data_IF_589814973828
#
_entry.id   IF_589814973828
#
_cell.length_a   1.000
_cell.length_b   1.000
_cell.length_c   1.000
_cell.angle_alpha   90.00
_cell.angle_beta   90.00
_cell.angle_gamma   90.00
#
_symmetry.space_group_name_H-M   'P 1'
#
loop_
_entity.id
_entity.type
_entity.pdbx_description
1 polymer ?
#
# COMPACT_ATOMS: atom_id res chain seq x y z
N UNK A 1 -25.97 -11.32 16.37
CA UNK A 1 -24.69 -10.73 16.19
C UNK A 1 -25.04 -9.43 17.00
N UNK A 2 -24.44 -9.19 18.17
CA UNK A 2 -24.31 -7.34 18.82
C UNK A 2 -24.18 -6.64 17.76
N UNK A 3 -24.31 -5.70 17.41
CA UNK A 3 -23.83 -4.50 16.77
C UNK A 3 -22.30 -3.82 16.83
N UNK A 4 -21.97 -4.12 18.09
CA UNK A 4 -20.61 -3.72 18.70
C UNK A 4 -19.04 -4.50 17.89
N UNK A 5 -19.80 -6.26 18.16
CA UNK A 5 -19.30 -7.21 17.70
C UNK A 5 -19.46 -7.26 15.93
N UNK A 6 -19.98 -6.65 15.61
CA UNK A 6 -20.35 -6.15 13.83
C UNK A 6 -19.44 -4.71 13.36
N UNK A 7 -19.11 -4.12 14.05
CA UNK A 7 -18.41 -2.97 14.20
C UNK A 7 -17.03 -3.10 13.96
N UNK A 8 -16.34 -3.78 14.88
CA UNK A 8 -15.07 -4.63 14.99
C UNK A 8 -14.46 -5.54 14.12
N UNK A 9 -15.61 -6.29 13.85
CA UNK A 9 -15.12 -7.27 12.62
C UNK A 9 -14.94 -6.33 11.32
N UNK A 10 -15.74 -5.29 11.12
CA UNK A 10 -15.91 -4.79 10.06
C UNK A 10 -14.93 -3.52 10.02
N UNK A 11 -14.42 -2.99 11.25
CA UNK A 11 -12.50 -2.48 11.37
C UNK A 11 -11.76 -3.38 11.21
N UNK A 12 -11.46 -4.75 11.53
CA UNK A 12 -10.50 -5.74 11.35
C UNK A 12 -10.77 -5.82 10.03
N UNK A 13 -11.94 -6.57 9.11
CA UNK A 13 -11.91 -6.41 7.68
C UNK A 13 -11.33 -5.24 6.77
N UNK A 14 -11.98 -3.91 6.80
CA UNK A 14 -11.22 -2.36 6.41
C UNK A 14 -9.55 -2.26 6.67
N UNK A 15 -9.13 -2.28 7.62
CA UNK A 15 -7.87 -2.70 8.43
C UNK A 15 -7.27 -3.49 7.39
N UNK A 16 -7.47 -4.91 7.44
CA UNK A 16 -6.60 -6.06 6.27
C UNK A 16 -6.68 -5.55 4.75
N UNK A 17 -7.98 -4.93 4.63
CA UNK A 17 -8.04 -4.94 3.22
C UNK A 17 -6.81 -3.64 2.68
N UNK A 18 -7.01 -2.74 3.40
CA UNK A 18 -5.72 -1.69 3.53
C UNK A 18 -4.18 -1.96 3.48
N UNK A 19 -4.07 -2.89 4.38
CA UNK A 19 -2.61 -3.40 4.41
C UNK A 19 -2.09 -4.43 3.12
N UNK A 20 -3.23 -5.34 3.23
CA UNK A 20 -3.23 -5.98 1.71
C UNK A 20 -2.92 -5.08 0.77
N UNK A 21 -3.59 -4.08 0.33
CA UNK A 21 -3.05 -3.06 -0.88
C UNK A 21 -2.13 -2.36 -1.04
N UNK A 22 -2.03 -2.17 0.03
CA UNK A 22 -0.43 -1.54 0.64
C UNK A 22 0.65 -2.20 0.23
N UNK A 23 0.52 -3.71 1.08
CA UNK A 23 1.45 -5.04 0.63
C UNK A 23 1.67 -5.35 -1.24
N UNK A 24 0.65 -5.10 -1.82
CA UNK A 24 0.67 -5.46 -3.41
C UNK A 24 0.96 -4.62 -4.07
N UNK A 25 0.99 -3.01 -3.71
CA UNK A 25 1.68 -1.78 -4.38
C UNK A 25 3.11 -1.92 -4.46
N UNK A 26 3.67 -2.10 -2.79
CA UNK A 26 4.98 -2.29 -2.59
C UNK A 26 5.83 -3.30 -3.52
N UNK A 27 4.98 -4.99 -3.58
CA UNK A 27 5.17 -5.44 -4.53
C UNK A 27 5.29 -5.48 -5.95
N UNK A 28 4.27 -4.68 -6.49
CA UNK A 28 4.57 -3.72 -7.99
C UNK A 28 6.21 -3.16 -8.17
N UNK A 29 6.01 -2.08 -7.04
CA UNK A 29 7.68 -1.18 -7.18
C UNK A 29 8.84 -1.60 -6.97
N UNK A 30 8.72 -2.82 -6.42
CA UNK A 30 9.65 -3.27 -6.18
C UNK A 30 9.72 -4.47 -7.39
N UNK A 31 9.13 -5.50 -7.88
CA UNK A 31 9.33 -5.77 -9.25
C UNK A 31 9.69 -5.25 -10.21
N UNK A 32 9.02 -3.94 -10.32
CA UNK A 32 9.08 -2.98 -11.47
C UNK A 32 10.60 -2.30 -11.68
N UNK A 33 11.30 -1.80 -10.25
CA UNK A 33 12.52 -1.79 -9.97
C UNK A 33 13.66 -3.25 -10.01
N UNK A 34 13.26 -4.15 -9.56
CA UNK A 34 14.15 -4.85 -9.53
C UNK A 34 14.46 -5.48 -11.47
N UNK A 35 13.32 -5.02 -12.11
CA UNK A 35 13.32 -5.58 -13.80
C UNK A 35 13.93 -4.14 -14.46
N UNK A 36 14.46 -3.13 -14.14
CA UNK A 36 14.66 -1.74 -14.22
C UNK A 36 13.92 -1.27 -15.19
N UNK A 37 12.72 -1.10 -14.98
CA UNK A 37 12.21 -0.45 -15.32
C UNK A 37 11.64 1.24 -15.02
N UNK A 38 11.35 2.12 -15.94
CA UNK A 38 11.13 3.18 -15.38
C UNK A 38 10.19 3.37 -14.12
N UNK A 39 10.30 4.57 -13.90
CA UNK A 39 9.40 5.40 -12.89
C UNK A 39 7.89 5.50 -13.31
N UNK A 40 8.02 6.34 -14.62
CA UNK A 40 6.65 6.37 -15.34
C UNK A 40 5.69 5.07 -15.55
N UNK A 41 6.39 4.18 -15.85
CA UNK A 41 5.78 2.75 -16.34
C UNK A 41 5.67 2.27 -15.15
N UNK A 42 6.16 2.22 -14.02
CA UNK A 42 5.64 1.84 -12.63
C UNK A 42 4.79 2.34 -12.05
N UNK A 43 5.00 3.68 -12.35
CA UNK A 43 3.23 4.16 -11.88
C UNK A 43 2.01 3.99 -12.10
N UNK A 44 2.50 4.11 -14.00
CA UNK A 44 0.75 3.22 -14.64
C UNK A 44 0.85 2.05 -14.13
N UNK A 45 1.87 0.90 -14.02
CA UNK A 45 1.25 -0.68 -13.72
C UNK A 45 0.75 -0.03 -11.91
N UNK A 46 1.20 0.89 -11.75
CA UNK A 46 0.27 0.78 -10.08
C UNK A 46 -0.91 1.63 -10.23
N UNK A 47 -1.48 1.86 -11.26
CA UNK A 47 -2.47 2.67 -11.55
C UNK A 47 -3.67 1.75 -12.36
N UNK A 48 -2.64 1.02 -12.96
CA UNK A 48 -3.46 -0.38 -13.26
C UNK A 48 -4.25 -0.97 -13.02
N UNK A 49 -3.56 -1.65 -11.66
CA UNK A 49 -3.66 -2.58 -10.64
C UNK A 49 -4.54 -1.94 -9.49
N UNK A 50 -4.57 -0.85 -9.38
CA UNK A 50 -5.15 -0.30 -7.58
C UNK A 50 -5.67 0.60 -8.43
N UNK A 51 -6.82 1.60 -7.60
CA UNK A 51 -8.05 2.36 -7.97
C UNK A 51 -7.28 3.16 -7.42
N UNK A 52 -5.70 3.93 -7.23
CA UNK A 52 -5.31 4.90 -7.12
C UNK A 52 -4.90 6.29 -7.93
N UNK A 53 -4.41 7.54 -7.14
CA UNK A 53 -4.21 8.58 -8.62
C UNK A 53 -3.36 8.61 -8.56
N UNK A 54 -2.54 9.13 -9.87
CA UNK A 54 -1.22 9.20 -10.37
C UNK A 54 0.03 10.22 -9.18
N UNK A 55 -1.13 10.91 -8.44
CA UNK A 55 -0.08 11.67 -7.28
C UNK A 55 0.26 10.66 -6.40
N UNK A 56 -0.95 9.76 -5.77
CA UNK A 56 -0.67 8.56 -5.20
C UNK A 56 0.55 7.61 -5.33
N UNK A 57 0.58 7.52 -6.58
CA UNK A 57 1.33 6.16 -7.20
C UNK A 57 2.49 6.71 -7.31
N UNK A 58 2.93 8.02 -7.68
CA UNK A 58 3.93 8.62 -7.36
C UNK A 58 5.16 9.14 -6.34
N UNK A 59 4.20 9.01 -5.26
CA UNK A 59 4.17 9.03 -3.88
C UNK A 59 5.12 7.49 -3.19
N UNK A 60 4.36 6.54 -3.53
CA UNK A 60 4.69 5.26 -3.46
C UNK A 60 5.93 4.52 -4.05
N UNK A 61 6.04 5.07 -5.15
CA UNK A 61 7.27 4.92 -6.01
C UNK A 61 8.26 5.34 -5.73
N UNK A 62 8.59 6.89 -5.55
CA UNK A 62 9.31 7.22 -4.64
C UNK A 62 9.80 7.32 -3.05
N UNK A 63 8.81 6.94 -2.43
CA UNK A 63 9.54 6.24 -1.23
C UNK A 63 9.55 5.25 -0.73
N UNK A 64 9.42 4.26 -1.36
CA UNK A 64 9.93 2.86 -1.34
C UNK A 64 11.82 2.63 -1.65
N UNK A 65 12.56 3.61 -1.54
CA UNK A 65 13.80 4.06 -2.08
C UNK A 65 14.61 3.23 -0.90
N UNK A 66 13.81 2.51 0.27
CA UNK A 66 15.13 2.21 1.65
C UNK A 66 14.42 0.88 2.25
N UNK A 67 13.70 -0.08 2.30
CA UNK A 67 13.42 -1.30 2.82
C UNK A 67 13.90 -2.16 2.00
N UNK A 68 14.99 -2.25 2.60
CA UNK A 68 15.58 -3.72 2.72
C UNK A 68 15.87 -4.69 3.79
N UNK A 69 15.06 -5.46 3.82
CA UNK A 69 15.15 -7.03 4.09
C UNK A 69 15.03 -7.36 5.98
N UNK A 70 14.04 -7.19 6.76
CA UNK A 70 13.91 -7.98 7.99
C UNK A 70 12.20 -8.63 7.63
N UNK A 71 12.52 -10.12 7.55
CA UNK A 71 11.40 -11.19 7.62
C UNK A 71 11.29 -10.84 9.37
N UNK A 72 9.91 -9.93 9.17
CA UNK A 72 9.83 -10.14 10.83
C UNK A 72 8.44 -8.98 10.95
N UNK A 73 8.23 -8.15 10.55
CA UNK A 73 7.31 -7.05 11.47
C UNK A 73 6.78 -6.47 10.16
N UNK A 74 5.49 -6.52 9.77
CA UNK A 74 5.08 -5.67 8.76
C UNK A 74 4.32 -4.40 9.57
N UNK A 75 4.75 -4.25 10.75
CA UNK A 75 4.40 -3.00 12.06
C UNK A 75 4.70 -1.35 11.89
N UNK A 76 6.15 -1.48 10.89
CA UNK A 76 6.70 -0.25 11.23
C UNK A 76 6.68 0.73 9.91
N UNK A 77 5.54 0.44 8.93
CA UNK A 77 5.27 1.80 7.63
C UNK A 77 4.20 2.60 8.85
N UNK A 78 4.62 4.02 9.07
CA UNK A 78 3.69 4.61 9.79
C UNK A 78 2.82 5.16 8.29
N UNK A 79 1.71 4.79 8.46
CA UNK A 79 0.25 5.30 7.54
C UNK A 79 0.55 6.83 6.85
N UNK A 80 0.88 6.70 5.55
CA UNK A 80 1.38 8.10 5.24
C UNK A 80 -0.80 8.53 4.19
N UNK A 81 -0.93 7.86 5.08
CA UNK A 81 -2.52 8.24 5.05
C UNK A 81 -3.60 8.09 6.08
N UNK A 82 -3.67 8.11 7.09
CA UNK A 82 -4.56 8.52 8.30
C UNK A 82 -4.98 9.69 8.11
N UNK A 83 -4.39 10.97 8.20
CA UNK A 83 -4.76 12.48 7.86
C UNK A 83 -5.70 12.52 6.69
N UNK A 84 -6.21 11.97 5.73
CA UNK A 84 -6.94 11.89 4.51
C UNK A 84 -8.75 11.56 4.87
N UNK A 85 -8.89 11.70 5.95
CA UNK A 85 -9.97 10.38 6.13
C UNK A 85 -10.57 11.09 7.78
N UNK A 86 -10.21 11.91 7.88
CA UNK A 86 -11.03 12.70 9.06
C UNK A 86 -11.36 14.41 8.70
#
# INVERSE_FOLDING_TARGET
>A
MCNALKELVNEGVQTGIQKGRLEGIQAIVRTCKSLNLDEKSTVNNVMQEFPVSEEEATAYVKNIGNTRRDAGCLSDLHPISYDIVK
#
